data_IF_284256995361
#
_entry.id   IF_284256995361
#
_cell.length_a   1.000
_cell.length_b   1.000
_cell.length_c   1.000
_cell.angle_alpha   90.00
_cell.angle_beta   90.00
_cell.angle_gamma   90.00
#
_symmetry.space_group_name_H-M   'P 1'
#
loop_
_entity.id
_entity.type
_entity.pdbx_description
1 polymer ?
#
# COMPACT_ATOMS: atom_id res chain seq x y z
N UNK A 1 21.48 68.32 67.50
CA UNK A 1 20.77 68.20 66.21
C UNK A 1 21.41 67.54 65.48
N UNK A 2 20.60 67.30 64.39
CA UNK A 2 18.98 66.04 64.00
C UNK A 2 19.49 65.53 63.00
N UNK A 3 19.05 64.50 63.45
CA UNK A 3 17.71 63.32 62.29
C UNK A 3 18.54 62.43 61.35
N UNK A 4 18.51 61.93 60.18
CA UNK A 4 17.39 60.40 60.55
C UNK A 4 17.69 59.51 59.60
N UNK A 5 17.43 58.19 59.64
CA UNK A 5 16.70 57.28 58.58
C UNK A 5 17.72 56.47 57.75
N UNK A 6 17.95 55.17 58.07
CA UNK A 6 16.63 53.91 57.29
C UNK A 6 16.51 53.46 56.29
N UNK A 7 16.83 52.45 55.80
CA UNK A 7 16.37 51.42 55.23
C UNK A 7 16.36 51.67 53.72
N UNK A 8 17.10 50.39 53.34
CA UNK A 8 16.85 49.68 52.28
C UNK A 8 16.09 49.89 51.04
N UNK A 9 16.84 49.18 49.91
CA UNK A 9 16.55 48.19 48.73
C UNK A 9 16.43 48.48 47.47
N UNK A 10 16.77 47.57 46.51
CA UNK A 10 15.96 47.53 44.91
C UNK A 10 16.77 48.35 43.92
N UNK A 11 17.11 48.47 42.72
CA UNK A 11 16.65 47.29 41.98
C UNK A 11 18.00 47.42 40.86
N UNK A 12 18.39 46.21 39.96
CA UNK A 12 18.08 46.64 38.44
C UNK A 12 18.58 47.43 37.35
N UNK A 13 19.91 47.15 36.34
CA UNK A 13 19.07 47.19 35.00
C UNK A 13 20.61 47.17 34.53
N UNK A 14 20.29 46.09 33.80
CA UNK A 14 21.51 45.76 32.42
C UNK A 14 21.12 46.70 31.52
N UNK A 15 21.19 47.47 31.09
CA UNK A 15 21.45 48.21 29.55
C UNK A 15 22.43 47.49 29.09
N UNK A 16 23.12 47.72 27.49
CA UNK A 16 22.16 48.37 26.41
C UNK A 16 21.97 47.29 25.17
N UNK A 17 20.96 46.65 24.43
CA UNK A 17 20.98 47.23 23.52
C UNK A 17 22.10 47.60 22.20
N UNK A 18 21.99 46.31 21.10
CA UNK A 18 21.87 46.70 19.66
C UNK A 18 20.68 46.19 18.99
N UNK A 19 20.21 47.12 18.26
CA UNK A 19 19.86 48.51 17.48
C UNK A 19 19.94 47.48 15.99
N UNK A 20 18.28 47.76 15.88
CA UNK A 20 17.65 48.26 14.30
C UNK A 20 16.42 47.41 14.33
N UNK A 21 15.35 47.66 13.35
CA UNK A 21 14.93 49.05 13.54
C UNK A 21 14.23 48.23 11.88
N UNK A 22 12.84 48.41 12.24
CA UNK A 22 12.27 49.30 11.40
C UNK A 22 11.70 48.26 10.36
N UNK A 23 10.14 48.25 10.41
CA UNK A 23 9.46 47.04 9.25
C UNK A 23 8.12 47.05 9.87
N UNK A 24 7.00 47.55 9.84
CA UNK A 24 5.40 47.79 9.58
C UNK A 24 5.10 47.25 8.36
N UNK A 25 4.11 46.20 8.28
CA UNK A 25 3.43 46.12 7.18
C UNK A 25 3.35 44.54 6.65
N UNK A 26 2.61 43.89 6.26
CA UNK A 26 2.12 42.65 6.15
C UNK A 26 2.86 41.68 6.04
N UNK A 27 2.88 40.50 6.85
CA UNK A 27 1.31 40.03 6.73
C UNK A 27 1.00 39.43 8.08
N UNK A 28 -0.75 39.34 8.86
CA UNK A 28 -0.88 38.74 9.04
C UNK A 28 -1.88 37.63 8.14
N UNK A 29 -0.75 36.87 7.72
CA UNK A 29 -1.09 35.44 7.01
C UNK A 29 -1.92 34.65 8.31
N UNK A 30 -3.41 34.32 7.75
CA UNK A 30 -3.48 33.56 8.28
C UNK A 30 -2.73 32.41 8.63
N UNK A 31 -2.87 31.82 10.11
CA UNK A 31 -2.12 30.62 9.63
C UNK A 31 -2.42 29.40 8.84
N UNK A 32 -1.75 28.96 8.20
CA UNK A 32 -1.69 28.22 6.93
C UNK A 32 -2.92 27.17 7.32
N UNK A 33 -3.77 27.22 6.34
CA UNK A 33 -5.31 26.30 6.34
C UNK A 33 -4.35 24.67 6.65
N UNK A 34 -4.90 24.21 7.65
CA UNK A 34 -4.96 22.78 7.97
C UNK A 34 -4.89 22.00 6.64
N UNK A 35 -3.90 20.81 6.16
CA UNK A 35 -4.39 20.37 4.68
C UNK A 35 -5.79 19.56 4.95
N UNK A 36 -5.62 19.75 3.86
CA UNK A 36 -7.50 18.50 3.30
C UNK A 36 -7.43 17.84 4.18
N UNK A 37 -8.40 17.18 5.06
CA UNK A 37 -8.68 15.73 5.50
C UNK A 37 -8.70 14.72 4.07
N UNK A 38 -8.14 13.94 3.68
CA UNK A 38 -8.45 12.66 3.06
C UNK A 38 -9.45 11.90 3.60
N UNK A 39 -10.25 11.48 2.68
CA UNK A 39 -11.11 10.15 3.15
C UNK A 39 -10.51 9.58 4.06
N UNK A 40 -10.96 9.07 5.46
CA UNK A 40 -10.49 7.67 5.79
C UNK A 40 -11.07 6.60 4.83
N UNK A 41 -9.60 5.49 5.23
CA UNK A 41 -9.49 3.86 4.22
C UNK A 41 -8.94 3.29 5.29
N UNK A 42 -10.22 2.55 5.54
CA UNK A 42 -9.91 1.13 6.78
C UNK A 42 -8.62 0.07 6.38
N UNK A 43 -8.04 0.01 7.09
CA UNK A 43 -6.98 -1.17 6.86
C UNK A 43 -7.34 -2.60 6.83
N UNK A 44 -8.33 -3.36 7.42
CA UNK A 44 -9.16 -4.30 6.88
C UNK A 44 -8.06 -5.37 8.10
N UNK A 45 -8.24 -6.49 7.42
CA UNK A 45 -7.34 -7.66 8.09
C UNK A 45 -5.66 -7.21 7.50
N UNK A 46 -5.21 -6.02 7.10
CA UNK A 46 -3.91 -5.70 6.75
C UNK A 46 -3.27 -4.59 7.60
N UNK A 47 -2.35 -4.70 7.89
CA UNK A 47 -1.38 -4.05 8.35
C UNK A 47 -1.08 -3.04 7.52
N UNK A 48 -0.78 -1.89 7.78
CA UNK A 48 -0.93 -0.74 6.70
C UNK A 48 0.58 0.48 7.98
N UNK A 49 1.49 0.44 7.59
CA UNK A 49 2.31 1.82 7.85
C UNK A 49 3.21 1.87 6.86
N UNK A 50 3.93 3.15 7.13
CA UNK A 50 5.26 3.45 6.25
C UNK A 50 6.62 2.89 7.34
N UNK A 51 7.18 2.46 6.15
CA UNK A 51 8.83 1.77 6.53
C UNK A 51 9.94 3.33 6.25
N UNK A 52 10.31 2.81 7.72
CA UNK A 52 11.73 3.27 7.92
C UNK A 52 12.59 3.54 7.05
N UNK A 53 13.16 2.67 6.62
CA UNK A 53 14.05 2.40 5.49
C UNK A 53 14.44 3.23 4.24
N UNK A 54 12.55 3.38 3.83
CA UNK A 54 13.07 4.11 2.22
C UNK A 54 11.25 4.89 2.32
N UNK A 55 10.68 4.99 3.43
CA UNK A 55 9.37 5.82 3.00
C UNK A 55 8.26 5.25 2.40
N UNK A 56 7.98 3.95 1.98
CA UNK A 56 7.68 3.31 1.38
C UNK A 56 6.20 3.08 2.00
N UNK A 57 4.93 3.58 1.58
CA UNK A 57 3.69 3.17 2.13
C UNK A 57 3.48 1.16 1.98
N UNK A 58 3.68 0.45 2.91
CA UNK A 58 3.55 -0.77 2.97
C UNK A 58 1.87 -1.00 3.32
N UNK A 59 1.86 -2.46 2.78
CA UNK A 59 0.23 -3.11 3.29
C UNK A 59 0.68 -4.56 3.56
N UNK A 60 0.39 -5.29 4.38
CA UNK A 60 1.15 -6.59 4.86
C UNK A 60 0.44 -7.18 5.01
N UNK A 61 -0.06 -8.62 4.39
CA UNK A 61 -0.48 -10.18 5.22
C UNK A 61 0.04 -10.41 5.61
N UNK A 62 -0.21 -11.12 7.08
CA UNK A 62 0.34 -12.20 7.60
C UNK A 62 -0.66 -13.32 8.42
N UNK A 63 -0.38 -14.65 7.22
CA UNK A 63 -0.86 -15.88 7.83
C UNK A 63 -0.37 -16.67 8.54
N UNK A 64 0.99 -16.45 8.98
CA UNK A 64 1.82 -17.18 9.65
C UNK A 64 1.68 -17.75 11.25
N UNK A 65 1.79 -18.46 11.73
CA UNK A 65 1.61 -18.91 13.01
C UNK A 65 2.33 -18.59 14.17
N UNK A 66 2.65 -18.91 15.33
CA UNK A 66 3.51 -18.46 16.20
C UNK A 66 4.75 -19.12 15.87
N UNK A 67 4.53 -20.07 15.90
CA UNK A 67 6.36 -21.01 15.21
C UNK A 67 7.23 -20.57 14.46
N UNK A 68 6.16 -19.71 12.94
CA UNK A 68 7.25 -19.71 11.57
C UNK A 68 8.01 -17.80 12.14
N UNK A 69 7.75 -17.58 13.61
CA UNK A 69 8.49 -16.14 14.19
C UNK A 69 9.98 -16.32 13.47
N UNK A 70 10.35 -17.13 14.09
CA UNK A 70 11.64 -17.11 13.64
C UNK A 70 12.36 -17.27 12.21
N UNK A 71 11.70 -17.81 11.55
CA UNK A 71 11.88 -17.84 9.74
C UNK A 71 11.34 -16.53 9.04
N UNK A 72 10.43 -16.39 9.76
CA UNK A 72 9.77 -14.95 9.25
C UNK A 72 10.89 -13.65 10.14
N UNK A 73 11.18 -13.58 10.97
CA UNK A 73 12.56 -12.52 11.26
C UNK A 73 14.08 -12.81 10.34
N UNK A 74 14.01 -13.91 10.01
CA UNK A 74 15.56 -14.56 8.86
C UNK A 74 15.23 -13.60 7.95
N UNK A 75 13.82 -13.49 7.49
CA UNK A 75 13.67 -12.44 6.21
C UNK A 75 13.60 -11.00 6.44
N UNK A 76 13.61 -10.65 7.87
CA UNK A 76 13.50 -8.95 8.35
C UNK A 76 15.05 -8.53 8.47
N UNK A 77 16.18 -9.96 8.39
CA UNK A 77 17.16 -9.45 8.78
C UNK A 77 18.18 -9.11 7.43
N UNK A 78 19.26 -8.16 7.50
CA UNK A 78 19.84 -7.63 6.96
C UNK A 78 20.71 -8.56 5.96
N UNK A 79 20.64 -10.08 6.38
CA UNK A 79 21.64 -10.51 5.52
C UNK A 79 20.75 -11.69 4.33
N UNK A 80 21.56 -11.10 3.15
CA UNK A 80 20.56 -11.66 1.83
C UNK A 80 21.22 -13.03 1.83
N UNK A 81 21.79 -13.90 2.53
CA UNK A 81 22.13 -15.29 2.32
C UNK A 81 21.32 -15.99 3.26
N UNK A 82 20.84 -15.94 4.25
CA UNK A 82 19.74 -16.38 5.07
C UNK A 82 18.27 -16.01 4.72
N UNK A 83 17.30 -16.68 4.93
CA UNK A 83 16.65 -18.53 4.47
C UNK A 83 16.91 -18.29 3.46
N UNK A 84 17.57 -19.87 2.60
CA UNK A 84 17.49 -20.49 1.40
C UNK A 84 16.54 -20.63 1.16
N UNK A 85 15.36 -21.00 1.88
CA UNK A 85 15.01 -21.98 1.57
C UNK A 85 13.24 -21.98 1.71
N UNK A 86 12.96 -20.01 1.56
CA UNK A 86 11.66 -19.50 1.29
C UNK A 86 11.61 -18.49 -0.09
N UNK A 87 12.30 -18.17 -0.81
CA UNK A 87 12.33 -16.99 -1.84
C UNK A 87 12.16 -17.60 -2.66
N UNK A 88 10.64 -17.40 -3.06
CA UNK A 88 10.00 -16.73 -4.18
C UNK A 88 9.86 -14.75 -3.99
N UNK A 89 10.44 -14.19 -4.20
CA UNK A 89 10.53 -13.15 -4.36
C UNK A 89 10.04 -12.99 -6.00
N UNK A 90 9.21 -12.19 -6.11
CA UNK A 90 8.62 -12.02 -7.39
C UNK A 90 9.67 -10.34 -7.62
N UNK A 91 10.87 -10.53 -8.06
CA UNK A 91 11.96 -9.92 -8.68
C UNK A 91 12.09 -9.64 -9.72
N UNK A 92 11.22 -10.18 -10.52
CA UNK A 92 10.79 -10.60 -12.19
C UNK A 92 9.90 -8.63 -12.20
N UNK A 93 9.46 -8.17 -10.82
CA UNK A 93 8.59 -6.71 -10.80
C UNK A 93 9.72 -6.15 -11.06
N UNK A 94 11.29 -6.30 -10.87
CA UNK A 94 11.84 -4.87 -10.55
C UNK A 94 12.76 -4.86 -11.31
N UNK A 95 12.81 -5.08 -12.46
CA UNK A 95 13.67 -4.23 -13.58
C UNK A 95 13.16 -3.11 -14.36
N UNK A 96 11.66 -3.21 -14.46
CA UNK A 96 11.17 -1.89 -14.96
C UNK A 96 10.63 -1.12 -14.05
N UNK A 97 10.49 -1.39 -12.85
CA UNK A 97 9.82 -0.62 -11.56
C UNK A 97 10.49 -0.38 -10.20
N UNK A 98 11.60 -0.45 -10.88
CA UNK A 98 12.58 -0.85 -9.43
C UNK A 98 12.73 0.53 -8.72
N UNK A 99 12.36 0.93 -7.55
CA UNK A 99 12.46 1.53 -6.47
C UNK A 99 11.19 2.40 -6.76
N UNK A 100 10.15 2.16 -7.27
CA UNK A 100 8.60 2.64 -6.87
C UNK A 100 7.26 1.53 -6.36
N UNK A 101 7.48 0.45 -6.45
CA UNK A 101 6.62 -0.92 -5.65
C UNK A 101 7.94 -2.03 -5.88
N UNK A 102 7.46 -2.86 -4.44
CA UNK A 102 8.07 -3.98 -4.62
C UNK A 102 6.83 -5.46 -3.67
N UNK A 103 6.23 -6.49 -4.84
CA UNK A 103 5.53 -6.94 -4.33
C UNK A 103 6.70 -8.40 -3.84
N UNK A 104 6.39 -8.51 -2.45
CA UNK A 104 7.48 -9.41 -1.40
C UNK A 104 6.05 -10.90 -0.87
N UNK A 105 6.68 -11.81 -1.40
CA UNK A 105 5.99 -13.16 -0.80
C UNK A 105 6.82 -13.96 -0.39
N UNK A 106 6.59 -14.28 0.89
CA UNK A 106 7.10 -15.63 2.11
C UNK A 106 6.53 -16.86 1.96
N UNK A 107 6.79 -17.92 1.47
CA UNK A 107 5.80 -18.96 1.29
C UNK A 107 6.70 -20.24 1.54
N UNK A 108 6.10 -21.14 2.52
CA UNK A 108 6.95 -22.88 2.32
C UNK A 108 6.67 -23.34 1.27
N UNK A 109 8.15 -24.21 0.89
CA UNK A 109 7.54 -24.85 -0.17
C UNK A 109 8.25 -26.13 0.03
N UNK A 110 8.21 -26.86 -0.80
CA UNK A 110 8.34 -28.69 -1.25
C UNK A 110 9.88 -28.76 -1.32
N UNK A 111 10.87 -28.93 -1.32
CA UNK A 111 12.14 -29.15 -1.83
C UNK A 111 12.05 -30.97 -2.84
N UNK A 112 11.20 -31.79 -2.47
CA UNK A 112 11.12 -33.15 -2.98
C UNK A 112 9.66 -32.89 -4.30
N UNK A 113 8.97 -31.54 -4.18
CA UNK A 113 8.12 -31.20 -5.13
C UNK A 113 8.63 -30.09 -5.63
N UNK A 114 9.97 -30.55 -5.90
CA UNK A 114 10.91 -29.09 -7.29
C UNK A 114 10.37 -27.94 -6.66
N UNK A 115 10.45 -27.58 -5.19
CA UNK A 115 10.13 -26.22 -4.72
C UNK A 115 8.88 -25.80 -4.88
N UNK A 116 7.83 -26.53 -4.98
CA UNK A 116 6.20 -25.67 -4.95
C UNK A 116 5.99 -25.06 -4.28
N UNK A 117 5.59 -23.80 -4.15
CA UNK A 117 4.59 -23.57 -2.63
C UNK A 117 3.62 -24.21 -2.06
N UNK A 118 3.57 -24.91 -1.11
CA UNK A 118 2.43 -25.57 -0.09
C UNK A 118 1.77 -24.52 0.74
N UNK A 119 2.46 -23.30 1.36
CA UNK A 119 1.61 -22.82 2.37
C UNK A 119 2.33 -21.12 2.45
N UNK A 120 1.42 -20.33 2.37
CA UNK A 120 1.88 -18.98 2.50
C UNK A 120 2.02 -18.04 3.68
N UNK A 121 2.72 -17.39 4.02
CA UNK A 121 3.49 -17.06 5.36
C UNK A 121 3.01 -15.83 5.63
N UNK A 122 3.56 -15.02 4.30
CA UNK A 122 3.53 -13.59 3.93
C UNK A 122 3.40 -12.80 3.16
N UNK A 123 2.50 -11.72 2.65
CA UNK A 123 2.57 -11.03 1.44
C UNK A 123 2.60 -9.35 2.39
N UNK A 124 3.56 -8.86 1.27
CA UNK A 124 3.94 -7.28 1.35
C UNK A 124 3.95 -6.89 0.17
N UNK A 125 2.86 -5.89 -0.23
CA UNK A 125 3.37 -4.66 -0.99
C UNK A 125 3.62 -3.29 -0.47
N UNK A 126 4.23 -2.73 -1.25
CA UNK A 126 5.76 -1.66 -0.88
C UNK A 126 4.87 -0.90 -1.59
N UNK A 127 4.88 0.32 -1.99
CA UNK A 127 4.43 1.44 -3.03
C UNK A 127 5.34 3.03 -2.29
N UNK A 128 6.29 3.58 -3.14
CA UNK A 128 6.81 4.62 -2.96
C UNK A 128 5.67 5.82 -2.42
N UNK A 129 6.39 7.21 -2.07
CA UNK A 129 5.33 8.16 -1.41
C UNK A 129 4.31 8.38 -2.47
N UNK A 130 2.76 8.86 -2.05
CA UNK A 130 2.02 9.87 -2.91
C UNK A 130 2.63 11.14 -2.82
N UNK A 131 2.94 11.53 -3.94
CA UNK A 131 2.89 13.40 -4.16
C UNK A 131 1.84 14.04 -4.31
N UNK A 132 0.86 14.42 -3.35
CA UNK A 132 -0.50 15.05 -3.96
C UNK A 132 -0.29 16.13 -3.02
N UNK A 133 0.72 16.06 -1.41
CA UNK A 133 0.11 17.33 -0.98
C UNK A 133 1.74 18.40 -1.39
N UNK A 134 1.49 19.88 -1.60
CA UNK A 134 2.32 20.35 -1.61
C UNK A 134 1.95 22.06 -0.53
N UNK A 135 3.02 22.53 -0.06
CA UNK A 135 2.64 23.42 1.08
C UNK A 135 1.63 23.15 1.46
N UNK A 136 0.74 22.27 2.12
CA UNK A 136 -0.26 22.16 2.67
C UNK A 136 -1.68 22.28 1.93
N UNK A 137 -1.35 22.24 0.50
CA UNK A 137 -2.32 22.33 -0.52
C UNK A 137 -2.35 20.73 -1.79
N UNK A 138 -3.49 20.24 -2.01
CA UNK A 138 -2.97 19.33 -3.06
C UNK A 138 -3.09 20.09 -4.28
N UNK A 139 -2.22 19.26 -4.97
CA UNK A 139 -1.23 19.32 -6.32
C UNK A 139 -2.55 18.54 -7.33
N UNK A 140 -3.24 17.72 -6.95
CA UNK A 140 -4.29 17.63 -8.33
C UNK A 140 -5.15 17.35 -6.73
N UNK A 141 -7.04 17.99 -7.28
CA UNK A 141 -7.64 17.97 -6.53
C UNK A 141 -8.77 17.13 -6.98
N UNK A 142 -8.51 17.26 -8.66
CA UNK A 142 -9.70 16.63 -9.59
C UNK A 142 -9.10 15.57 -10.64
N UNK A 143 -9.79 14.46 -11.49
CA UNK A 143 -9.84 14.11 -12.54
C UNK A 143 -9.79 12.63 -12.25
N UNK A 144 -9.28 11.75 -13.32
CA UNK A 144 -9.70 10.30 -13.43
C UNK A 144 -8.18 9.85 -13.76
N UNK A 145 -7.68 9.26 -13.14
CA UNK A 145 -6.30 8.26 -13.42
C UNK A 145 -6.96 6.54 -13.90
N UNK A 146 -5.96 6.40 -14.70
CA UNK A 146 -6.66 4.74 -14.97
C UNK A 146 -4.79 3.87 -14.61
N UNK A 147 -5.29 3.19 -14.33
CA UNK A 147 -4.14 1.74 -13.93
C UNK A 147 -4.16 0.38 -14.23
N UNK A 148 -3.26 -0.20 -15.19
CA UNK A 148 -3.25 -1.59 -15.84
C UNK A 148 -1.54 -2.22 -15.05
N UNK A 149 -1.90 -3.64 -14.95
CA UNK A 149 -1.06 -4.10 -15.00
C UNK A 149 -1.04 -5.66 -14.21
N UNK A 150 -0.42 -6.02 -12.99
CA UNK A 150 -0.13 -7.53 -13.05
C UNK A 150 -1.13 -8.10 -12.04
N UNK A 151 -1.92 -9.14 -11.48
CA UNK A 151 -2.30 -9.78 -10.92
C UNK A 151 -1.61 -11.44 -10.14
N UNK A 152 -1.55 -11.61 -8.83
CA UNK A 152 -1.00 -13.06 -8.75
C UNK A 152 -1.84 -13.28 -7.63
N UNK A 153 -2.38 -14.79 -7.51
CA UNK A 153 -3.26 -15.01 -6.64
C UNK A 153 -2.71 -16.56 -6.15
N UNK A 154 -2.90 -16.79 -4.23
CA UNK A 154 -2.88 -18.13 -3.62
C UNK A 154 -4.19 -18.07 -3.17
N UNK A 155 -4.48 -19.96 -3.89
CA UNK A 155 -6.03 -20.33 -3.54
C UNK A 155 -5.72 -21.81 -2.33
N UNK A 156 -6.36 -21.66 -1.53
CA UNK A 156 -6.76 -23.12 -1.21
C UNK A 156 -8.34 -23.26 -0.96
N UNK A 157 -8.44 -24.62 -1.25
CA UNK A 157 -10.10 -25.08 -1.25
C UNK A 157 -9.75 -26.35 -0.61
N UNK A 158 -10.69 -26.30 0.67
CA UNK A 158 -11.30 -27.99 1.63
C UNK A 158 -9.63 -27.85 1.92
N UNK A 159 -8.78 -26.96 2.42
CA UNK A 159 -7.55 -27.39 3.23
C UNK A 159 -6.32 -28.32 2.11
N UNK A 160 -7.12 -28.62 0.87
CA UNK A 160 -6.36 -28.74 -0.15
C UNK A 160 -5.22 -28.08 -0.72
N UNK A 161 -4.02 -28.42 -1.60
CA UNK A 161 -2.84 -27.85 -1.80
C UNK A 161 -3.06 -26.45 -2.50
N UNK A 162 -2.17 -25.59 -2.44
CA UNK A 162 -2.27 -24.48 -2.54
C UNK A 162 -1.64 -24.13 -4.36
N UNK A 163 -3.26 -23.24 -4.63
CA UNK A 163 -3.16 -23.27 -6.05
C UNK A 163 -2.70 -22.04 -6.28
N UNK A 164 -1.87 -21.79 -7.13
CA UNK A 164 -1.30 -20.32 -7.84
C UNK A 164 -1.73 -19.44 -8.88
N UNK A 165 -2.40 -18.20 -9.14
CA UNK A 165 -3.04 -17.78 -10.19
C UNK A 165 -2.11 -16.81 -10.30
N UNK A 166 -2.18 -16.22 -11.66
CA UNK A 166 -1.01 -15.09 -12.22
C UNK A 166 -2.07 -14.52 -13.65
N UNK A 167 -1.55 -13.39 -14.28
CA UNK A 167 -1.92 -12.72 -15.27
C UNK A 167 -1.34 -11.47 -15.39
N UNK A 168 -0.36 -11.12 -16.27
CA UNK A 168 0.56 -10.14 -16.73
C UNK A 168 -0.09 -9.07 -16.98
N UNK A 169 -1.58 -8.96 -17.37
CA UNK A 169 -2.41 -8.08 -17.32
C UNK A 169 -3.60 -7.78 -17.10
N UNK A 170 -3.76 -8.78 -15.20
CA UNK A 170 -4.82 -9.19 -14.63
C UNK A 170 -5.23 -7.93 -13.66
N UNK A 171 -4.53 -6.82 -13.60
CA UNK A 171 -4.94 -5.31 -13.15
C UNK A 171 -5.77 -4.98 -14.50
N UNK A 172 -7.00 -5.40 -14.64
CA UNK A 172 -7.56 -4.77 -15.76
C UNK A 172 -7.94 -3.48 -16.02
N UNK A 173 -8.54 -2.94 -14.96
CA UNK A 173 -8.36 -1.85 -14.22
C UNK A 173 -8.90 -1.01 -12.86
N UNK A 174 -7.58 -0.13 -12.36
CA UNK A 174 -8.09 0.75 -11.39
C UNK A 174 -8.07 2.21 -12.42
N UNK A 175 -9.56 2.30 -11.49
CA UNK A 175 -9.84 3.74 -12.13
C UNK A 175 -10.12 4.74 -10.70
N UNK A 176 -9.21 5.76 -10.16
CA UNK A 176 -9.32 6.30 -9.38
C UNK A 176 -10.12 7.90 -9.72
N UNK A 177 -10.78 8.21 -8.26
CA UNK A 177 -11.92 9.55 -9.23
C UNK A 177 -11.93 10.29 -7.64
N UNK A 178 -10.80 11.60 -8.48
CA UNK A 178 -9.93 12.58 -7.30
C UNK A 178 -11.07 13.63 -6.86
N UNK A 179 -12.52 13.21 -7.51
CA UNK A 179 -13.70 14.45 -7.59
C UNK A 179 -14.38 13.68 -6.44
N UNK A 180 -14.17 12.69 -6.45
CA UNK A 180 -15.34 11.85 -5.75
C UNK A 180 -14.68 11.23 -4.17
N UNK A 181 -13.19 11.26 -4.22
CA UNK A 181 -12.11 10.24 -3.41
C UNK A 181 -12.80 8.71 -3.23
N UNK A 182 -13.11 8.21 -4.79
CA UNK A 182 -13.51 6.55 -4.86
C UNK A 182 -12.30 6.09 -5.92
N UNK A 183 -12.47 4.44 -5.53
CA UNK A 183 -11.45 3.49 -6.72
C UNK A 183 -12.37 2.69 -7.04
N UNK A 184 -12.29 2.14 -8.34
CA UNK A 184 -12.81 1.39 -9.32
C UNK A 184 -11.94 0.28 -9.26
N UNK A 185 -12.30 -0.71 -9.34
CA UNK A 185 -11.33 -1.84 -9.61
C UNK A 185 -11.38 -3.53 -9.77
N UNK A 186 -10.76 -3.62 -11.09
CA UNK A 186 -11.22 -5.06 -11.84
C UNK A 186 -9.49 -5.64 -11.69
N UNK A 187 -9.90 -6.86 -11.30
CA UNK A 187 -8.45 -7.90 -11.14
C UNK A 187 -9.26 -9.44 -11.39
N UNK A 188 -8.35 -9.47 -12.01
CA UNK A 188 -8.32 -11.73 -12.35
C UNK A 188 -6.83 -12.04 -12.85
N UNK A 189 -6.76 -13.13 -12.51
CA UNK A 189 -5.76 -14.44 -12.97
C UNK A 189 -6.37 -14.99 -14.29
N UNK A 190 -5.34 -15.61 -14.97
CA UNK A 190 -6.16 -16.36 -16.20
C UNK A 190 -5.65 -18.30 -15.83
N UNK A 191 -6.05 -18.63 -16.56
CA UNK A 191 -5.07 -20.24 -16.37
C UNK A 191 -4.47 -20.62 -17.46
N UNK A 192 -3.45 -20.78 -17.56
CA UNK A 192 -2.36 -21.17 -18.08
C UNK A 192 -1.12 -21.76 -17.66
N UNK A 193 0.17 -21.95 -18.06
CA UNK A 193 0.84 -23.49 -18.29
C UNK A 193 1.92 -23.28 -16.48
N UNK A 194 1.29 -21.60 -16.45
CA UNK A 194 2.04 -20.73 -14.95
C UNK A 194 0.90 -20.29 -13.94
N UNK A 195 -0.63 -20.32 -14.36
CA UNK A 195 -1.53 -20.14 -13.45
C UNK A 195 -2.61 -20.93 -13.54
N UNK A 196 -2.97 -21.85 -12.36
CA UNK A 196 -3.43 -23.13 -12.11
C UNK A 196 -4.68 -22.44 -11.43
N UNK A 197 -5.34 -21.31 -11.25
CA UNK A 197 -6.43 -20.56 -10.88
C UNK A 197 -7.12 -19.90 -11.49
N UNK A 198 -8.60 -19.54 -11.85
CA UNK A 198 -9.17 -17.94 -12.41
C UNK A 198 -9.73 -17.47 -11.16
N UNK A 199 -8.92 -16.24 -10.97
CA UNK A 199 -9.67 -15.01 -9.71
C UNK A 199 -10.93 -13.93 -10.61
N UNK A 200 -11.55 -13.55 -9.80
CA UNK A 200 -12.04 -12.53 -10.56
C UNK A 200 -12.36 -11.43 -9.01
N UNK A 201 -12.08 -10.60 -9.57
CA UNK A 201 -12.35 -9.58 -8.19
C UNK A 201 -13.10 -8.03 -8.97
N UNK A 202 -14.23 -7.98 -8.55
CA UNK A 202 -14.39 -6.39 -8.96
C UNK A 202 -14.90 -5.62 -8.36
N UNK A 203 -14.46 -4.57 -7.42
CA UNK A 203 -15.03 -3.56 -6.90
C UNK A 203 -15.43 -2.41 -7.15
N UNK A 204 -15.98 -1.35 -6.69
CA UNK A 204 -17.05 -0.26 -7.33
C UNK A 204 -17.24 0.72 -6.15
N UNK A 205 -16.39 2.00 -6.13
CA UNK A 205 -16.90 3.38 -4.99
C UNK A 205 -16.42 2.63 -3.94
N UNK A 206 -14.85 1.69 -3.93
CA UNK A 206 -13.98 2.10 -2.68
C UNK A 206 -13.76 2.97 -2.33
N UNK A 207 -13.54 3.62 -0.72
CA UNK A 207 -13.13 4.85 -0.34
C UNK A 207 -11.25 4.88 -1.26
N UNK A 208 -11.40 6.04 -1.30
CA UNK A 208 -9.93 6.49 -1.89
C UNK A 208 -9.31 7.78 -1.17
N UNK A 209 -8.48 7.52 -0.37
CA UNK A 209 -7.58 8.95 0.08
C UNK A 209 -6.89 9.74 -0.69
N UNK A 210 -7.37 10.92 -1.24
CA UNK A 210 -6.65 11.81 -2.57
C UNK A 210 -5.48 12.50 -1.69
N UNK A 211 -5.41 12.52 -0.47
CA UNK A 211 -4.26 13.05 0.31
C UNK A 211 -3.07 11.93 0.13
N UNK A 212 -3.28 10.73 1.05
CA UNK A 212 -2.79 9.52 1.06
C UNK A 212 -2.20 8.78 0.10
N UNK A 213 -3.11 8.58 -1.16
CA UNK A 213 -2.80 7.38 -1.82
C UNK A 213 -3.52 6.20 -2.17
N UNK A 214 -4.03 6.14 -0.29
CA UNK A 214 -4.58 4.83 0.66
C UNK A 214 -5.99 4.59 -0.81
N UNK A 215 -6.67 3.61 -1.21
CA UNK A 215 -7.95 2.72 -1.17
C UNK A 215 -7.90 1.45 -0.75
N UNK A 216 -9.41 1.12 -0.88
CA UNK A 216 -9.52 -0.18 -0.10
C UNK A 216 -10.62 -0.38 0.43
N UNK A 217 -11.52 -1.35 0.73
CA UNK A 217 -12.58 -1.75 1.17
C UNK A 217 -12.91 -3.12 0.96
N UNK A 218 -14.61 -3.28 1.20
CA UNK A 218 -15.03 -4.81 0.84
C UNK A 218 -14.91 -5.17 -0.15
N UNK A 219 -14.78 -6.11 -1.12
CA UNK A 219 -14.77 -6.32 -2.26
C UNK A 219 -15.58 -8.15 -2.18
N UNK A 220 -15.44 -8.75 -3.23
CA UNK A 220 -16.52 -10.23 -4.03
C UNK A 220 -15.17 -10.64 -4.72
N UNK A 221 -14.82 -11.92 -4.42
CA UNK A 221 -14.06 -12.35 -5.00
C UNK A 221 -14.07 -13.84 -5.94
N UNK A 222 -14.66 -14.23 -6.63
CA UNK A 222 -14.76 -15.50 -7.87
C UNK A 222 -13.71 -16.57 -8.08
N UNK A 223 -13.75 -17.67 -7.67
CA UNK A 223 -12.52 -18.56 -7.71
C UNK A 223 -12.91 -19.79 -8.56
N UNK A 224 -12.13 -20.12 -9.55
CA UNK A 224 -12.30 -20.97 -10.51
C UNK A 224 -11.43 -21.96 -10.74
N UNK A 225 -11.26 -23.48 -10.07
CA UNK A 225 -10.10 -23.92 -10.73
C UNK A 225 -11.09 -24.46 -12.12
N UNK A 226 -10.07 -24.36 -12.84
CA UNK A 226 -10.29 -25.29 -13.93
C UNK A 226 -10.79 -26.93 -14.17
N UNK A 227 -9.75 -27.02 -13.50
CA UNK A 227 -9.95 -29.02 -12.95
C UNK A 227 -11.66 -29.51 -11.98
N UNK A 228 -11.99 -28.30 -11.27
CA UNK A 228 -13.45 -28.46 -10.85
C UNK A 228 -14.56 -27.90 -11.87
N UNK A 229 -15.80 -28.04 -11.91
CA UNK A 229 -16.52 -27.45 -12.37
C UNK A 229 -17.26 -26.50 -11.94
N UNK A 230 -16.78 -26.17 -10.48
CA UNK A 230 -17.37 -25.34 -9.89
C UNK A 230 -16.60 -23.43 -9.85
N UNK A 231 -17.59 -22.99 -9.79
CA UNK A 231 -17.07 -21.33 -9.32
C UNK A 231 -17.67 -21.19 -7.98
N UNK A 232 -16.77 -20.57 -6.86
CA UNK A 232 -17.31 -20.22 -5.76
C UNK A 232 -17.01 -18.62 -5.56
N UNK A 233 -17.83 -18.23 -4.89
CA UNK A 233 -18.11 -16.87 -4.52
C UNK A 233 -17.92 -16.87 -2.96
N UNK A 234 -16.68 -15.99 -2.79
CA UNK A 234 -16.61 -15.33 -1.09
C UNK A 234 -16.31 -13.73 -1.36
N UNK A 235 -17.09 -13.51 0.07
CA UNK A 235 -16.59 -11.58 0.29
C UNK A 235 -15.41 -11.73 0.61
N UNK A 236 -14.55 -10.21 0.48
CA UNK A 236 -12.89 -10.24 1.07
C UNK A 236 -12.67 -8.56 1.22
N UNK A 237 -11.23 -8.34 1.39
CA UNK A 237 -11.06 -7.33 1.73
C UNK A 237 -9.83 -6.73 0.67
N UNK A 238 -9.98 -5.57 0.27
CA UNK A 238 -8.60 -5.13 -0.31
C UNK A 238 -8.05 -3.89 -0.11
N UNK A 239 -7.09 -3.97 0.03
CA UNK A 239 -6.16 -2.44 0.56
C UNK A 239 -4.92 -2.56 -0.33
N UNK A 240 -4.85 -0.99 -1.28
CA UNK A 240 -3.89 -0.62 -2.14
C UNK A 240 -3.12 0.84 -1.66
N UNK A 241 -2.20 1.39 -2.18
CA UNK A 241 -1.40 2.26 -1.81
C UNK A 241 -1.30 2.69 -3.59
N UNK A 242 -1.66 4.15 -3.80
CA UNK A 242 -0.94 5.19 -5.15
C UNK A 242 0.17 5.86 -4.75
N UNK A 243 1.10 5.58 -5.13
CA UNK A 243 2.37 6.31 -5.12
C UNK A 243 3.12 6.91 -6.37
N UNK A 244 3.73 8.05 -6.60
CA UNK A 244 4.26 8.92 -7.03
C UNK A 244 3.83 10.23 -7.26
N UNK A 245 3.59 11.15 -8.23
CA UNK A 245 2.68 12.39 -7.87
C UNK A 245 1.73 12.22 -9.87
N UNK A 246 0.77 12.52 -8.94
CA UNK A 246 -0.60 13.07 -10.24
C UNK A 246 -0.23 14.75 -10.90
N UNK A 247 1.14 14.89 -11.01
CA UNK A 247 1.35 16.62 -11.83
C UNK A 247 2.12 15.57 -13.11
N UNK A 248 1.23 16.43 -14.15
CA UNK A 248 1.17 16.24 -15.60
C UNK A 248 2.58 17.45 -15.65
N UNK A 249 3.57 16.56 -16.15
CA UNK A 249 4.97 17.54 -17.24
C UNK A 249 5.57 16.34 -18.73
N UNK A 250 4.66 17.34 -19.23
CA UNK A 250 4.60 16.32 -20.79
C UNK A 250 4.22 15.92 -21.33
N UNK A 251 2.53 16.08 -20.97
CA UNK A 251 1.18 15.19 -20.90
C UNK A 251 1.71 13.80 -20.39
N UNK A 252 2.47 13.42 -19.52
CA UNK A 252 2.92 12.02 -18.27
C UNK A 252 2.79 12.48 -17.01
N UNK A 253 2.70 11.64 -16.06
CA UNK A 253 2.96 12.17 -14.65
C UNK A 253 3.67 10.71 -14.47
N UNK A 254 3.60 10.36 -12.98
CA UNK A 254 4.48 9.40 -12.57
C UNK A 254 3.97 8.33 -11.02
N UNK A 255 2.93 7.73 -11.62
CA UNK A 255 1.96 7.44 -10.57
C UNK A 255 1.98 6.29 -10.99
N UNK A 256 1.96 5.05 -9.93
CA UNK A 256 2.00 3.38 -10.19
C UNK A 256 0.97 3.11 -8.85
N UNK A 257 0.34 1.81 -8.27
CA UNK A 257 -0.07 1.36 -7.60
C UNK A 257 0.35 -0.23 -7.30
N UNK A 258 0.01 -0.80 -6.19
CA UNK A 258 0.22 -2.00 -5.64
C UNK A 258 -0.50 -2.12 -4.47
N UNK A 259 -0.92 -3.27 -3.89
CA UNK A 259 -1.73 -3.83 -2.87
C UNK A 259 -2.26 -5.11 -2.91
N UNK A 260 -2.79 -5.13 -2.31
CA UNK A 260 -3.13 -6.97 -1.46
C UNK A 260 -4.57 -6.91 -1.42
N UNK A 261 -5.12 -8.21 -1.80
CA UNK A 261 -6.56 -8.50 -1.12
C UNK A 261 -6.48 -9.85 -0.71
N UNK A 262 -7.68 -10.21 0.30
CA UNK A 262 -8.02 -11.20 0.76
C UNK A 262 -9.28 -12.05 0.59
N UNK A 263 -9.34 -13.22 1.12
CA UNK A 263 -10.99 -13.58 1.45
C UNK A 263 -10.68 -14.71 2.04
N UNK A 264 -11.60 -15.58 3.41
CA UNK A 264 -12.06 -16.23 3.79
C UNK A 264 -13.27 -16.58 3.94
N UNK A 265 -14.00 -17.76 3.29
CA UNK A 265 -15.36 -17.47 3.22
C UNK A 265 -15.85 -19.59 2.95
N UNK A 266 -16.60 -20.06 3.19
CA UNK A 266 -17.33 -20.91 2.65
C UNK A 266 -18.31 -20.59 1.56
N UNK A 267 -18.18 -21.97 0.36
CA UNK A 267 -19.28 -21.50 -0.61
C UNK A 267 -19.66 -22.83 -0.99
N UNK A 268 -20.68 -23.51 -1.57
CA UNK A 268 -21.23 -24.69 -1.84
C UNK A 268 -21.02 -25.50 -1.33
N UNK A 269 -20.29 -25.47 0.48
CA UNK A 269 -19.92 -26.57 0.86
C UNK A 269 -18.45 -27.05 1.45
N UNK A 270 -17.81 -26.37 0.48
CA UNK A 270 -16.59 -26.05 0.34
C UNK A 270 -15.58 -24.40 1.46
N UNK A 271 -14.81 -24.67 1.87
CA UNK A 271 -14.17 -24.15 2.82
C UNK A 271 -12.79 -23.63 1.16
N UNK A 272 -13.24 -22.04 1.12
CA UNK A 272 -11.98 -21.07 0.26
C UNK A 272 -11.10 -20.48 0.80
N UNK A 273 -10.05 -20.20 0.63
CA UNK A 273 -9.43 -19.00 1.70
C UNK A 273 -8.46 -18.49 0.17
N UNK A 274 -8.25 -17.05 0.02
CA UNK A 274 -7.50 -16.86 -1.25
C UNK A 274 -6.42 -15.42 -0.43
N UNK A 275 -5.75 -15.41 -0.83
CA UNK A 275 -4.89 -14.23 -0.77
C UNK A 275 -3.91 -14.38 -1.79
N UNK A 276 -3.89 -12.35 -2.36
CA UNK A 276 -3.21 -12.17 -3.47
C UNK A 276 -2.80 -10.59 -3.70
N UNK A 277 -1.85 -10.49 -4.97
CA UNK A 277 -1.08 -8.85 -4.73
C UNK A 277 -1.69 -8.54 -6.08
N UNK A 278 -1.13 -7.63 -6.67
CA UNK A 278 -1.41 -6.67 -7.87
C UNK A 278 -0.09 -5.32 -7.85
N UNK A 279 0.12 -5.45 -9.13
CA UNK A 279 1.01 -3.85 -9.63
C UNK A 279 0.43 -3.26 -10.66
N UNK A 280 0.49 -1.84 -10.40
CA UNK A 280 -0.11 -1.04 -11.90
C UNK A 280 0.75 0.09 -11.85
N UNK A 281 0.54 0.77 -13.34
CA UNK A 281 1.22 1.60 -13.88
C UNK A 281 -0.18 2.61 -14.31
N UNK A 282 -0.16 3.86 -14.50
CA UNK A 282 -1.19 4.44 -15.06
C UNK A 282 -0.15 4.62 -16.47
N UNK A 283 -1.36 4.39 -17.58
CA UNK A 283 -0.60 4.55 -19.68
C UNK A 283 -0.07 5.43 -19.70
N UNK A 284 -0.23 6.59 -18.87
CA UNK A 284 0.43 8.45 -18.96
C UNK A 284 1.40 8.45 -17.66
N UNK A 285 1.82 6.96 -17.29
CA UNK A 285 3.14 7.48 -16.31
C UNK A 285 4.62 7.28 -17.39
N UNK A 286 5.36 7.73 -17.25
CA UNK A 286 7.00 7.91 -17.62
C UNK A 286 7.28 5.87 -17.89
N UNK A 287 7.61 5.70 -18.96
CA UNK A 287 8.83 4.89 -18.81
C UNK A 287 9.68 5.50 -18.74
#
# INVERSE_FOLDING_TARGET
MPLPRHLAALSLVVLAACGGGGGGGADDAPPPAPPPEGRPVASGPFETYTTQHNGFSRVRSSTSQPGDARVLAAFDDADPTDPAGYRDLIARSEADRAGRMTIEVIAEVDPQGGNRATRLLRLTADQAPFENLRDGELVAASGQYFFKGQSFAWVTIDDGPLLSGRHSDGLENLMLDFDRGTANIDIRTEVSPRSQVEIGLRARNLPFNVVTGAYGGDTVISVRNPDAAETFRIDGQLRGNVGGSPTYRNDRHGMTTSGLYTATGRDKGHAVTVDGAYTGVDPNARR
#
